data_IF_403683511580
#
_entry.id   IF_403683511580
#
_cell.length_a   1.000
_cell.length_b   1.000
_cell.length_c   1.000
_cell.angle_alpha   90.00
_cell.angle_beta   90.00
_cell.angle_gamma   90.00
#
_symmetry.space_group_name_H-M   'P 1'
#
loop_
_entity.id
_entity.type
_entity.pdbx_description
1 polymer ?
#
# COMPACT_ATOMS: atom_id res chain seq x y z
N UNK A 1 -8.68 -19.25 -11.47
CA UNK A 1 -8.49 -19.53 -10.10
C UNK A 1 -7.72 -17.98 -9.29
N UNK A 2 -7.75 -17.44 -8.51
CA UNK A 2 -7.16 -16.04 -8.31
C UNK A 2 -6.00 -16.38 -7.18
N UNK A 3 -4.76 -15.89 -7.41
CA UNK A 3 -3.66 -16.25 -6.39
C UNK A 3 -3.08 -14.90 -5.69
N UNK A 4 -2.43 -14.84 -4.56
CA UNK A 4 -2.18 -13.72 -3.88
C UNK A 4 -0.93 -13.75 -2.99
N UNK A 5 -0.19 -13.43 -3.30
CA UNK A 5 1.14 -13.34 -2.85
C UNK A 5 1.15 -12.31 -1.94
N UNK A 6 1.64 -12.54 -1.08
CA UNK A 6 1.53 -11.85 0.38
C UNK A 6 3.22 -11.48 0.86
N UNK A 7 3.79 -10.71 0.69
CA UNK A 7 5.23 -10.73 1.13
C UNK A 7 5.39 -10.09 2.72
N UNK A 8 6.20 -10.65 3.48
CA UNK A 8 6.03 -10.04 4.69
C UNK A 8 8.04 -10.63 5.10
N UNK A 9 8.20 -9.47 5.85
CA UNK A 9 9.81 -9.59 6.51
C UNK A 9 9.63 -10.38 7.55
N UNK A 10 10.82 -10.55 8.31
CA UNK A 10 10.62 -11.58 9.38
C UNK A 10 9.54 -11.57 10.54
N UNK A 11 9.26 -10.70 10.65
CA UNK A 11 7.93 -10.30 12.00
C UNK A 11 6.92 -10.49 11.30
N UNK A 12 6.53 -10.22 9.79
CA UNK A 12 5.49 -10.33 9.19
C UNK A 12 4.75 -11.28 9.12
N UNK A 13 5.14 -12.65 8.90
CA UNK A 13 5.03 -13.46 8.30
C UNK A 13 4.14 -14.49 9.20
N UNK A 14 3.96 -13.76 10.75
CA UNK A 14 3.10 -14.55 11.44
C UNK A 14 1.48 -13.54 11.43
N UNK A 15 1.85 -12.15 11.41
CA UNK A 15 0.63 -11.29 10.84
C UNK A 15 -0.13 -11.81 9.41
N UNK A 16 0.65 -12.59 8.77
CA UNK A 16 -0.09 -12.82 7.41
C UNK A 16 -1.01 -13.69 6.94
N UNK A 17 -0.27 -14.58 7.52
CA UNK A 17 -1.27 -15.96 7.45
C UNK A 17 -2.32 -15.96 7.94
N UNK A 18 -3.40 -14.89 9.98
CA UNK A 18 -4.49 -15.40 9.60
C UNK A 18 -5.03 -14.47 8.26
N UNK A 19 -4.67 -13.42 8.12
CA UNK A 19 -5.14 -12.83 6.87
C UNK A 19 -5.30 -13.61 5.39
N UNK A 20 -4.42 -14.98 5.32
CA UNK A 20 -4.58 -15.73 4.65
C UNK A 20 -5.75 -16.81 4.61
N UNK A 21 -6.18 -16.82 5.44
CA UNK A 21 -6.83 -17.71 6.20
C UNK A 21 -8.27 -17.76 6.13
N UNK A 22 -8.62 -16.11 6.71
CA UNK A 22 -9.55 -15.26 6.29
C UNK A 22 -9.90 -14.99 5.10
N UNK A 23 -9.24 -14.93 4.19
CA UNK A 23 -9.09 -15.07 2.61
C UNK A 23 -9.69 -15.79 1.86
N UNK A 24 -9.21 -17.32 2.34
CA UNK A 24 -9.70 -18.51 1.88
C UNK A 24 -10.86 -18.75 2.04
N UNK A 25 -11.59 -18.38 3.50
CA UNK A 25 -12.59 -18.58 4.11
C UNK A 25 -13.57 -17.84 3.14
N UNK A 26 -13.18 -16.25 2.60
CA UNK A 26 -13.95 -15.57 1.84
C UNK A 26 -14.01 -16.15 -0.07
N UNK A 27 -13.24 -16.52 0.21
CA UNK A 27 -13.10 -17.66 -1.54
C UNK A 27 -14.46 -18.43 -1.46
N UNK A 28 -13.90 -19.42 -0.33
CA UNK A 28 -15.03 -20.64 -0.42
C UNK A 28 -16.64 -20.00 -0.40
N UNK A 29 -16.97 -19.34 1.19
CA UNK A 29 -17.95 -18.22 0.91
C UNK A 29 -18.72 -18.08 -0.37
N UNK A 30 -17.60 -17.56 -1.20
CA UNK A 30 -18.21 -16.32 -2.17
C UNK A 30 -17.87 -16.98 -3.50
N UNK A 31 -17.75 -18.66 -3.55
CA UNK A 31 -17.17 -19.65 -4.40
C UNK A 31 -16.44 -19.15 -5.71
N UNK A 32 -15.30 -18.35 -4.96
CA UNK A 32 -14.37 -17.59 -6.26
C UNK A 32 -12.61 -18.67 -5.61
N UNK A 33 -12.19 -19.34 -6.75
CA UNK A 33 -11.44 -19.96 -6.00
C UNK A 33 -9.79 -19.01 -6.10
N UNK A 34 -9.28 -19.15 -5.20
CA UNK A 34 -8.28 -18.42 -3.98
C UNK A 34 -7.14 -19.05 -3.65
N UNK A 35 -5.94 -18.69 -3.98
CA UNK A 35 -4.88 -19.50 -3.29
C UNK A 35 -4.09 -18.38 -2.77
N UNK A 36 -3.74 -18.46 -1.18
CA UNK A 36 -2.81 -17.52 -0.61
C UNK A 36 -1.59 -18.10 -0.55
N UNK A 37 -0.60 -17.36 -0.91
CA UNK A 37 0.82 -17.59 -0.57
C UNK A 37 1.75 -16.68 0.22
N UNK A 38 2.76 -16.91 1.07
CA UNK A 38 3.65 -16.55 1.86
C UNK A 38 4.98 -16.08 1.11
N UNK A 39 5.78 -14.89 0.87
CA UNK A 39 7.11 -14.80 0.53
C UNK A 39 7.92 -13.94 1.21
N UNK A 40 9.11 -14.56 2.08
CA UNK A 40 10.57 -13.89 2.82
C UNK A 40 10.61 -12.55 1.93
N UNK A 41 10.31 -11.51 2.99
CA UNK A 41 10.73 -10.13 1.83
C UNK A 41 12.73 -10.37 1.43
N UNK A 42 13.20 -11.41 2.70
CA UNK A 42 14.34 -10.79 2.19
C UNK A 42 15.02 -11.71 0.62
N UNK A 43 14.17 -12.63 0.37
CA UNK A 43 13.89 -13.32 -1.04
C UNK A 43 13.51 -12.72 -2.43
N UNK A 44 13.11 -11.25 -2.07
CA UNK A 44 12.77 -10.00 -2.99
C UNK A 44 14.10 -9.37 -3.60
N UNK A 45 15.06 -9.63 -2.93
CA UNK A 45 16.72 -9.73 -3.72
C UNK A 45 16.45 -10.50 -5.11
N UNK A 46 15.86 -11.46 -5.58
CA UNK A 46 15.87 -12.52 -6.60
C UNK A 46 14.23 -12.66 -6.43
N UNK A 47 13.71 -11.72 -6.92
CA UNK A 47 11.97 -11.40 -7.28
C UNK A 47 12.06 -12.40 -9.08
N UNK A 48 11.52 -13.15 -8.72
CA UNK A 48 10.71 -13.88 -10.39
C UNK A 48 9.83 -14.92 -10.23
N UNK A 49 9.32 -15.15 -11.70
CA UNK A 49 8.01 -15.67 -11.24
C UNK A 49 7.42 -16.96 -10.62
N UNK A 50 8.53 -17.85 -10.42
CA UNK A 50 8.34 -19.08 -9.47
C UNK A 50 8.42 -18.87 -8.09
N UNK A 51 9.61 -17.92 -7.52
CA UNK A 51 9.53 -17.09 -6.40
C UNK A 51 7.67 -16.88 -5.98
N UNK A 52 7.00 -15.82 -6.89
CA UNK A 52 5.81 -15.28 -6.60
C UNK A 52 4.54 -16.99 -6.78
N UNK A 53 4.94 -17.80 -7.39
CA UNK A 53 4.04 -18.80 -8.13
C UNK A 53 3.05 -18.56 -8.89
N UNK A 54 3.28 -17.94 -10.04
CA UNK A 54 2.53 -17.20 -11.11
C UNK A 54 2.80 -17.75 -12.32
N UNK A 55 2.30 -18.39 -13.41
CA UNK A 55 2.39 -18.82 -14.47
C UNK A 55 2.65 -17.58 -15.49
N UNK A 56 3.26 -18.16 -17.12
CA UNK A 56 3.59 -16.82 -17.94
C UNK A 56 2.17 -16.69 -18.67
N UNK A 57 1.36 -17.09 -18.66
CA UNK A 57 -0.41 -17.09 -19.05
C UNK A 57 -1.10 -16.27 -18.12
N UNK A 58 -0.50 -16.30 -16.70
CA UNK A 58 -1.51 -15.64 -15.72
C UNK A 58 -1.12 -13.96 -15.73
N UNK A 59 -2.33 -13.34 -15.60
CA UNK A 59 -1.84 -11.77 -15.54
C UNK A 59 -1.90 -11.15 -14.05
N UNK A 60 -0.24 -10.71 -13.83
CA UNK A 60 0.06 -9.61 -12.70
C UNK A 60 -0.36 -8.60 -12.29
N UNK A 61 -0.72 -8.61 -11.32
CA UNK A 61 -1.16 -7.05 -10.41
C UNK A 61 0.04 -7.02 -9.15
N UNK A 62 1.30 -5.87 -8.90
CA UNK A 62 2.19 -5.94 -8.10
C UNK A 62 1.28 -4.78 -7.26
N UNK A 63 1.16 -4.80 -5.75
CA UNK A 63 0.48 -3.56 -5.25
C UNK A 63 1.32 -3.08 -4.19
N UNK A 64 1.57 -1.88 -4.12
CA UNK A 64 2.50 -1.33 -2.99
C UNK A 64 1.70 -0.85 -2.30
N UNK A 65 1.62 -0.52 -1.10
CA UNK A 65 0.74 -0.29 0.06
C UNK A 65 1.22 0.39 1.12
N UNK A 66 1.46 1.24 1.73
CA UNK A 66 1.81 1.39 2.52
C UNK A 66 3.45 1.36 3.48
N UNK A 67 4.29 1.34 2.26
CA UNK A 67 5.47 0.56 2.32
C UNK A 67 6.88 0.95 2.02
N UNK A 68 6.23 1.87 0.84
CA UNK A 68 8.07 2.58 -0.08
C UNK A 68 7.95 3.63 0.49
N UNK A 69 7.55 4.42 1.66
CA UNK A 69 7.81 5.19 2.31
C UNK A 69 9.24 5.19 3.40
N UNK A 70 9.12 4.06 4.25
CA UNK A 70 10.46 3.11 4.94
C UNK A 70 11.43 2.63 4.47
N UNK A 71 11.25 2.77 2.73
CA UNK A 71 11.90 1.94 2.02
C UNK A 71 13.74 3.14 1.71
N UNK A 72 14.83 2.64 2.15
CA UNK A 72 15.87 4.53 2.06
C UNK A 72 15.83 4.43 0.38
N UNK A 73 16.47 5.73 -0.13
CA UNK A 73 16.70 5.93 -1.14
C UNK A 73 17.99 6.88 -1.57
N UNK A 74 17.83 7.51 -2.69
CA UNK A 74 18.97 8.23 -2.95
C UNK A 74 19.76 8.94 -2.07
N UNK A 75 19.25 10.02 -0.85
CA UNK A 75 19.26 10.60 0.12
C UNK A 75 19.69 9.81 1.42
N UNK A 76 19.79 8.30 1.49
CA UNK A 76 20.17 7.66 2.77
C UNK A 76 21.19 6.16 2.22
N UNK A 77 20.76 5.67 1.09
CA UNK A 77 22.40 5.05 0.46
C UNK A 77 22.35 4.85 -1.12
N UNK A 78 23.33 4.95 -1.77
CA UNK A 78 24.20 5.12 -2.78
C UNK A 78 23.41 3.85 -3.54
N UNK A 79 23.14 2.74 -2.98
CA UNK A 79 22.29 1.29 -2.87
C UNK A 79 20.92 1.94 -3.75
N UNK A 80 20.44 2.24 -3.77
CA UNK A 80 19.15 3.25 -4.13
C UNK A 80 18.08 1.45 -3.85
N UNK A 81 17.89 0.97 -2.71
CA UNK A 81 16.93 -0.41 -3.13
C UNK A 81 15.49 -0.06 -3.47
N UNK A 82 15.18 1.23 -3.37
CA UNK A 82 13.92 1.71 -3.78
C UNK A 82 13.77 1.47 -5.65
N UNK A 83 14.70 1.63 -6.13
CA UNK A 83 14.76 2.15 -7.62
C UNK A 83 15.56 0.60 -8.13
N UNK A 84 15.94 -0.76 -7.62
CA UNK A 84 16.14 -1.60 -7.69
C UNK A 84 14.92 -2.20 -7.77
N UNK A 85 14.19 -2.03 -6.85
CA UNK A 85 12.44 -2.82 -6.57
C UNK A 85 11.33 -2.74 -7.70
N UNK A 86 11.43 -1.44 -8.29
CA UNK A 86 11.03 -0.88 -9.36
C UNK A 86 11.35 -1.70 -10.91
N UNK A 87 13.00 -1.56 -11.06
CA UNK A 87 13.25 -2.60 -11.91
C UNK A 87 13.12 -3.91 -11.72
N UNK A 88 13.23 -4.49 -11.13
CA UNK A 88 12.56 -5.52 -10.23
C UNK A 88 11.34 -6.49 -11.06
N UNK A 89 10.33 -4.97 -10.25
CA UNK A 89 9.44 -5.64 -10.80
C UNK A 89 8.74 -5.26 -12.00
N UNK A 90 9.37 -4.13 -12.98
CA UNK A 90 8.96 -3.80 -13.77
C UNK A 90 9.59 -4.82 -15.11
N UNK A 91 10.34 -6.06 -15.02
CA UNK A 91 10.95 -7.21 -15.52
C UNK A 91 10.09 -8.27 -15.18
N UNK A 92 9.18 -8.04 -14.26
CA UNK A 92 8.08 -9.21 -14.01
C UNK A 92 6.89 -9.30 -15.18
N UNK A 93 7.30 -7.74 -15.88
CA UNK A 93 5.81 -7.41 -16.68
C UNK A 93 4.57 -7.40 -16.30
N UNK A 94 4.26 -6.80 -14.94
CA UNK A 94 2.78 -6.29 -14.55
C UNK A 94 2.38 -5.89 -15.86
N UNK A 95 0.74 -6.29 -15.26
CA UNK A 95 -0.16 -5.17 -16.36
C UNK A 95 -0.50 -4.26 -15.84
N UNK A 96 -0.77 -4.01 -14.26
CA UNK A 96 -0.71 -2.66 -13.56
C UNK A 96 -0.24 -2.79 -12.03
N UNK A 97 0.57 -2.13 -11.75
CA UNK A 97 0.82 -1.31 -10.18
C UNK A 97 0.24 -0.34 -9.71
N UNK A 98 -0.62 -0.67 -8.80
CA UNK A 98 -1.28 0.13 -7.60
C UNK A 98 -0.44 0.59 -6.72
N UNK A 99 -0.21 2.02 -6.29
CA UNK A 99 0.33 2.60 -5.76
C UNK A 99 -0.53 3.84 -4.28
N UNK A 100 -0.74 2.90 -3.28
CA UNK A 100 -0.99 3.26 -1.61
C UNK A 100 -0.14 3.75 -0.94
N UNK A 101 0.32 4.82 -0.88
CA UNK A 101 1.01 6.14 0.25
C UNK A 101 0.62 7.47 0.63
N UNK A 102 1.08 7.62 1.73
CA UNK A 102 0.79 8.75 2.45
C UNK A 102 1.45 9.69 1.89
N UNK A 103 0.04 11.29 1.39
CA UNK A 103 0.48 12.02 0.74
C UNK A 103 1.06 12.96 1.95
N UNK A 104 2.38 12.99 1.77
CA UNK A 104 3.36 13.74 3.03
C UNK A 104 4.55 14.40 2.54
N UNK A 105 4.72 15.75 2.57
CA UNK A 105 6.78 15.91 2.56
C UNK A 105 6.83 15.74 3.76
N UNK A 106 7.85 14.62 3.78
CA UNK A 106 8.64 14.59 5.44
C UNK A 106 9.65 13.94 4.79
N UNK A 107 10.05 13.69 3.41
CA UNK A 107 11.14 12.68 3.11
C UNK A 107 12.22 14.10 3.36
N UNK A 108 12.61 14.92 2.24
CA UNK A 108 13.37 15.76 2.43
C UNK A 108 13.87 17.27 2.29
N UNK A 109 12.43 17.24 3.46
CA UNK A 109 12.38 18.77 3.62
C UNK A 109 12.56 19.40 5.34
N UNK A 110 12.94 20.62 5.18
CA UNK A 110 13.31 21.31 6.27
C UNK A 110 12.42 20.35 7.68
N UNK A 111 13.34 20.84 8.59
CA UNK A 111 12.59 20.40 9.78
C UNK A 111 11.23 21.27 10.69
N UNK A 112 11.50 22.16 10.40
CA UNK A 112 10.36 23.30 10.19
C UNK A 112 9.00 23.29 9.22
N UNK A 113 9.35 22.64 7.87
CA UNK A 113 8.29 22.01 7.36
C UNK A 113 7.90 20.42 7.63
N UNK A 114 8.81 19.60 8.37
CA UNK A 114 8.59 18.40 8.18
C UNK A 114 6.91 18.34 9.47
N UNK A 115 7.53 19.15 10.45
CA UNK A 115 7.01 19.46 11.96
C UNK A 115 5.40 19.53 11.37
N UNK A 116 5.32 20.89 10.33
CA UNK A 116 4.11 21.22 10.05
C UNK A 116 2.98 20.53 9.43
N UNK A 117 3.77 19.57 8.42
CA UNK A 117 3.30 18.52 7.46
C UNK A 117 2.94 17.33 8.34
N UNK A 118 3.72 16.88 9.08
CA UNK A 118 3.32 15.69 9.85
C UNK A 118 2.09 16.06 10.84
N UNK A 119 1.95 17.07 11.67
CA UNK A 119 1.14 17.58 12.48
C UNK A 119 0.07 17.53 11.90
N UNK A 120 -0.10 18.28 10.54
CA UNK A 120 -1.09 18.23 9.95
C UNK A 120 -1.59 16.74 9.33
N UNK A 121 -1.20 16.49 9.05
CA UNK A 121 -1.67 14.97 8.70
C UNK A 121 -2.27 13.90 9.61
N UNK A 122 -1.12 13.71 10.68
CA UNK A 122 -1.53 13.12 11.38
C UNK A 122 -2.83 13.48 12.51
N UNK A 123 -2.92 14.74 12.54
CA UNK A 123 -4.30 15.31 13.34
C UNK A 123 -5.50 14.63 12.45
N UNK A 124 -5.33 14.94 11.32
CA UNK A 124 -6.31 14.53 10.69
C UNK A 124 -7.02 13.20 10.84
N UNK A 125 -5.51 11.72 10.79
CA UNK A 125 -5.71 10.31 11.34
C UNK A 125 -5.86 10.17 12.49
N UNK A 126 -5.65 11.16 13.17
CA UNK A 126 -6.31 11.10 14.52
C UNK A 126 -8.12 10.63 14.97
N UNK A 127 -8.47 11.98 14.28
CA UNK A 127 -9.45 12.82 13.87
C UNK A 127 -10.68 11.70 13.31
N UNK A 128 -10.44 11.09 12.26
CA UNK A 128 -10.44 9.63 11.59
C UNK A 128 -10.86 8.68 12.68
N UNK A 129 -9.74 7.80 12.80
CA UNK A 129 -9.77 6.80 14.07
C UNK A 129 -10.63 7.56 15.19
N UNK A 130 -10.72 8.62 15.60
CA UNK A 130 -11.57 8.93 16.85
C UNK A 130 -13.22 8.87 16.23
N UNK A 131 -13.74 9.17 15.08
CA UNK A 131 -14.92 9.17 14.37
C UNK A 131 -14.86 7.94 14.10
N UNK A 132 -14.82 7.04 13.85
CA UNK A 132 -14.97 5.66 12.97
C UNK A 132 -14.90 4.67 14.07
N UNK A 133 -14.23 4.30 14.98
CA UNK A 133 -13.44 3.38 15.88
C UNK A 133 -14.16 3.46 17.10
N UNK A 134 -15.09 2.58 17.50
CA UNK A 134 -15.89 2.41 19.12
C UNK A 134 -14.28 2.98 19.82
N UNK A 135 -15.13 3.21 21.30
CA UNK A 135 -13.74 3.61 22.40
C UNK A 135 -13.44 2.37 23.05
N UNK A 136 -12.93 1.04 22.50
CA UNK A 136 -12.56 -0.18 22.86
C UNK A 136 -11.17 0.13 22.74
N UNK A 137 -10.33 -0.95 23.89
CA UNK A 137 -8.55 -0.84 23.40
C UNK A 137 -8.44 -0.86 22.32
N UNK A 138 -8.63 -1.74 20.97
CA UNK A 138 -7.80 -1.36 19.91
C UNK A 138 -8.27 0.02 19.16
N UNK A 139 -8.69 0.89 19.93
CA UNK A 139 -8.37 2.59 19.40
C UNK A 139 -7.61 2.84 20.18
N UNK A 140 -6.66 2.86 21.52
CA UNK A 140 -5.27 3.11 21.88
C UNK A 140 -4.08 2.61 21.48
N UNK A 141 -4.00 1.21 20.82
CA UNK A 141 -2.67 0.36 20.30
C UNK A 141 -2.88 1.61 18.96
N UNK A 142 -4.01 2.08 18.42
CA UNK A 142 -3.66 2.71 16.88
C UNK A 142 -3.33 3.87 17.17
N UNK A 143 -3.38 4.57 18.26
CA UNK A 143 -3.39 6.24 18.90
C UNK A 143 -1.73 5.96 18.94
N UNK A 144 -0.90 5.08 19.62
CA UNK A 144 0.13 5.06 20.19
C UNK A 144 0.92 4.47 18.55
N UNK A 145 0.68 3.84 17.99
CA UNK A 145 1.81 3.30 16.62
C UNK A 145 1.64 4.73 16.03
N UNK A 146 0.28 5.98 15.54
CA UNK A 146 0.39 6.88 15.38
C UNK A 146 1.31 7.84 15.98
N UNK A 147 1.41 8.25 17.42
CA UNK A 147 2.43 9.17 18.01
C UNK A 147 3.76 8.75 17.58
N UNK A 148 3.63 7.30 17.81
CA UNK A 148 5.42 6.70 17.49
C UNK A 148 5.98 7.36 15.59
N UNK A 149 4.74 7.04 14.89
CA UNK A 149 5.16 7.70 13.63
C UNK A 149 5.38 9.44 13.81
N UNK A 150 4.79 10.05 14.42
CA UNK A 150 4.68 11.75 14.12
C UNK A 150 6.26 11.69 15.24
N UNK A 151 6.73 11.38 16.04
CA UNK A 151 8.01 11.52 16.98
C UNK A 151 8.65 10.51 15.81
N UNK A 152 9.14 9.69 15.26
CA UNK A 152 10.08 9.17 14.05
C UNK A 152 10.46 10.64 12.80
N UNK A 153 8.89 10.87 12.89
CA UNK A 153 8.56 11.98 11.45
C UNK A 153 9.70 13.57 12.11
N UNK A 154 9.47 13.77 13.30
CA UNK A 154 9.92 15.25 13.11
C UNK A 154 11.26 15.31 14.54
N UNK A 155 11.19 14.16 15.41
CA UNK A 155 12.34 13.84 16.40
C UNK A 155 13.45 13.10 16.02
N UNK A 156 13.23 11.93 14.79
CA UNK A 156 14.90 11.63 14.35
C UNK A 156 15.66 11.95 13.07
N UNK A 157 16.18 11.70 12.87
CA UNK A 157 17.33 12.22 11.75
C UNK A 157 18.01 11.15 11.35
N UNK A 158 18.81 11.36 10.09
CA UNK A 158 19.94 10.56 9.17
C UNK A 158 19.04 9.38 9.11
N UNK A 159 20.19 7.81 9.70
CA UNK A 159 19.18 6.69 9.33
C UNK A 159 18.27 6.11 10.18
N UNK A 160 18.43 6.90 11.52
CA UNK A 160 17.09 6.76 12.12
C UNK A 160 15.64 7.46 12.09
N UNK A 161 15.93 8.51 11.03
CA UNK A 161 14.44 8.82 10.61
C UNK A 161 14.05 7.91 9.46
N UNK A 162 13.02 7.06 9.49
CA UNK A 162 12.50 5.86 8.79
C UNK A 162 11.02 6.47 7.68
N UNK A 163 10.31 7.12 8.93
CA UNK A 163 8.86 7.83 8.43
C UNK A 163 9.55 8.83 7.63
N UNK A 164 9.85 8.47 6.14
CA UNK A 164 10.34 9.16 4.76
C UNK A 164 8.71 9.39 4.20
N UNK A 165 7.83 10.02 4.24
CA UNK A 165 6.92 9.68 3.10
C UNK A 165 7.19 11.10 2.39
N UNK A 166 6.53 10.97 1.00
CA UNK A 166 6.76 11.86 -0.55
C UNK A 166 5.32 12.16 -0.75
N UNK A 167 5.29 13.43 -1.32
CA UNK A 167 4.19 13.76 -2.16
C UNK A 167 4.34 12.75 -3.67
N UNK A 168 2.63 12.76 -4.12
CA UNK A 168 2.52 12.26 -5.48
C UNK A 168 3.52 12.24 -6.27
N UNK A 169 3.59 13.84 -6.59
CA UNK A 169 4.31 14.27 -7.55
C UNK A 169 5.69 13.33 -7.57
N UNK A 170 6.41 13.09 -6.04
CA UNK A 170 7.68 12.47 -6.72
C UNK A 170 7.56 11.15 -6.60
N UNK A 171 6.48 10.52 -6.33
CA UNK A 171 6.10 8.75 -6.87
C UNK A 171 5.50 8.57 -8.44
N UNK A 172 5.53 9.68 -8.90
CA UNK A 172 4.89 9.80 -9.98
C UNK A 172 6.41 9.89 -10.73
N UNK A 173 6.73 11.06 -10.70
CA UNK A 173 8.11 11.13 -11.57
C UNK A 173 9.18 9.45 -11.34
N UNK A 174 9.30 9.43 -10.31
CA UNK A 174 9.88 8.16 -9.83
C UNK A 174 9.46 6.82 -10.81
N UNK A 175 8.45 6.58 -10.40
CA UNK A 175 7.67 5.40 -11.06
C UNK A 175 7.69 5.73 -12.90
N UNK A 176 7.84 7.18 -13.36
CA UNK A 176 7.85 7.41 -14.30
C UNK A 176 9.25 6.98 -14.73
N UNK A 177 10.88 7.30 -14.47
CA UNK A 177 12.15 7.06 -14.15
C UNK A 177 12.32 5.45 -14.44
N UNK A 178 11.60 5.15 -13.70
CA UNK A 178 11.79 3.36 -13.63
C UNK A 178 10.59 2.99 -14.83
N UNK A 179 10.45 3.55 -15.15
CA UNK A 179 9.14 3.29 -17.06
C UNK A 179 8.33 2.54 -16.57
N UNK A 180 7.68 3.64 -15.63
CA UNK A 180 6.03 3.09 -15.75
C UNK A 180 5.32 4.24 -16.36
N UNK A 181 3.89 4.34 -16.82
CA UNK A 181 3.26 5.16 -16.99
C UNK A 181 1.91 5.26 -16.36
N UNK A 182 1.26 6.46 -16.31
CA UNK A 182 0.37 7.14 -14.94
C UNK A 182 -0.93 6.36 -15.68
N UNK A 183 -1.79 5.93 -14.89
CA UNK A 183 -3.42 5.37 -15.94
C UNK A 183 -4.24 6.31 -14.81
N UNK A 184 -5.61 6.76 -15.62
CA UNK A 184 -6.24 7.09 -14.53
C UNK A 184 -7.51 6.33 -14.48
N UNK A 185 -7.63 6.33 -12.67
CA UNK A 185 -8.44 5.57 -12.75
C UNK A 185 -9.66 5.70 -13.21
N UNK A 186 -10.57 4.46 -13.44
CA UNK A 186 -11.78 4.76 -13.78
C UNK A 186 -13.32 5.49 -13.25
N UNK A 187 -13.83 5.52 -13.75
CA UNK A 187 -15.04 7.09 -13.20
C UNK A 187 -15.34 5.62 -12.12
N UNK A 188 -15.87 4.64 -12.03
CA UNK A 188 -16.63 3.59 -10.78
C UNK A 188 -15.57 3.77 -9.56
N UNK A 189 -13.89 3.92 -9.85
CA UNK A 189 -13.27 3.26 -8.91
C UNK A 189 -13.24 5.19 -7.89
N UNK A 190 -13.12 5.71 -8.75
CA UNK A 190 -13.42 6.96 -8.21
C UNK A 190 -14.74 7.65 -7.55
N UNK A 191 -15.73 7.25 -8.13
CA UNK A 191 -16.90 7.39 -7.33
C UNK A 191 -17.00 6.05 -6.46
N UNK A 192 -16.62 5.39 -6.44
CA UNK A 192 -17.27 4.07 -5.04
C UNK A 192 -16.34 3.82 -4.16
N UNK A 193 -14.47 4.80 -4.75
CA UNK A 193 -13.54 5.02 -3.40
C UNK A 193 -14.31 6.06 -2.65
N UNK A 194 -14.73 7.20 -2.93
CA UNK A 194 -15.59 8.41 -2.10
C UNK A 194 -16.81 7.81 -1.53
N UNK A 195 -17.19 6.83 -1.21
CA UNK A 195 -18.61 6.17 -1.20
C UNK A 195 -18.83 5.15 -0.20
N UNK A 196 -17.35 3.93 -0.14
CA UNK A 196 -16.87 2.99 0.72
C UNK A 196 -16.63 2.86 1.76
N UNK A 197 -17.35 4.59 2.53
CA UNK A 197 -16.78 4.81 4.31
C UNK A 197 -17.88 4.56 4.89
N UNK A 198 -19.32 4.04 4.75
CA UNK A 198 -20.28 3.95 5.95
C UNK A 198 -21.22 2.72 6.36
N UNK A 199 -20.98 1.63 5.71
CA UNK A 199 -21.42 0.73 6.15
C UNK A 199 -21.55 -0.55 5.17
N UNK A 200 -20.96 -1.97 5.37
CA UNK A 200 -21.66 -3.31 4.89
C UNK A 200 -21.35 -3.59 3.46
N UNK A 201 -20.01 -3.62 3.35
CA UNK A 201 -19.24 -3.70 2.43
C UNK A 201 -19.19 -5.61 1.95
N UNK A 202 -19.33 -6.16 2.67
CA UNK A 202 -19.22 -7.93 2.59
C UNK A 202 -21.44 -7.55 1.72
N UNK A 203 -21.78 -7.40 2.44
CA UNK A 203 -23.74 -7.32 1.57
C UNK A 203 -24.06 -7.31 0.34
N UNK A 204 -23.11 -5.98 0.41
CA UNK A 204 -23.51 -5.28 -1.19
C UNK A 204 -22.57 -5.54 -2.44
N UNK A 205 -21.70 -6.07 -2.63
CA UNK A 205 -21.01 -6.89 -4.06
C UNK A 205 -21.11 -7.50 -4.93
N UNK A 206 -22.91 -8.29 -4.55
CA UNK A 206 -23.52 -9.03 -5.05
C UNK A 206 -23.96 -8.88 -6.00
N UNK A 207 -24.13 -6.96 -6.60
CA UNK A 207 -25.33 -6.47 -7.56
C UNK A 207 -24.58 -5.79 -8.56
N UNK A 208 -23.12 -5.65 -8.66
CA UNK A 208 -22.97 -4.44 -9.66
C UNK A 208 -20.99 -4.91 -10.14
N UNK A 209 -21.67 -4.84 -11.22
CA UNK A 209 -20.29 -5.85 -12.27
C UNK A 209 -18.71 -4.97 -11.79
N UNK A 210 -18.37 -5.19 -11.08
CA UNK A 210 -16.97 -4.42 -10.45
C UNK A 210 -15.95 -5.93 -10.57
N UNK A 211 -14.87 -5.04 -10.85
CA UNK A 211 -13.87 -6.47 -11.41
C UNK A 211 -12.84 -6.14 -10.15
N UNK A 212 -12.04 -7.78 -10.02
CA UNK A 212 -11.31 -8.16 -8.64
C UNK A 212 -10.08 -6.53 -9.00
N UNK A 213 -9.94 -6.35 -9.63
CA UNK A 213 -8.66 -5.70 -9.64
C UNK A 213 -8.98 -4.11 -8.68
N UNK A 214 -10.33 -3.97 -8.91
CA UNK A 214 -10.92 -2.92 -8.14
C UNK A 214 -11.58 -3.56 -6.75
N UNK A 215 -12.17 -4.47 -6.56
CA UNK A 215 -12.06 -4.80 -5.56
C UNK A 215 -11.01 -5.05 -4.55
N UNK A 216 -9.28 -5.05 -4.98
CA UNK A 216 -8.27 -5.03 -4.17
C UNK A 216 -7.78 -3.76 -4.00
N UNK A 217 -8.02 -3.21 -4.73
CA UNK A 217 -8.19 -1.56 -4.51
C UNK A 217 -9.19 -1.18 -3.30
N UNK A 218 -9.87 -1.59 -3.40
CA UNK A 218 -10.91 -0.85 -2.01
C UNK A 218 -10.77 -1.73 -1.13
N UNK A 219 -10.24 -3.26 -1.10
CA UNK A 219 -10.20 -3.61 0.58
C UNK A 219 -8.58 -2.83 1.24
N UNK A 220 -7.93 -2.09 -0.16
CA UNK A 220 -6.47 -1.30 0.35
C UNK A 220 -6.64 0.42 0.79
N UNK A 221 -7.90 0.62 0.27
CA UNK A 221 -8.42 2.24 0.81
C UNK A 221 -9.37 2.31 1.65
N UNK A 222 -9.43 1.70 2.70
CA UNK A 222 -10.39 1.27 3.77
C UNK A 222 -9.80 2.52 4.44
N UNK A 223 -9.89 3.75 4.03
CA UNK A 223 -10.32 5.07 4.88
C UNK A 223 -9.84 6.16 3.88
N UNK A 224 -11.60 6.64 3.55
CA UNK A 224 -11.86 8.26 2.93
C UNK A 224 -11.43 9.20 3.88
N UNK A 225 -10.87 8.96 5.43
CA UNK A 225 -10.75 9.96 6.72
C UNK A 225 -9.23 10.15 6.53
N UNK A 226 -8.35 9.73 5.85
CA UNK A 226 -6.80 9.60 5.77
C UNK A 226 -6.30 9.91 4.58
N UNK A 227 -5.59 11.14 4.62
CA UNK A 227 -4.25 11.82 3.09
C UNK A 227 -3.79 10.94 2.95
N UNK A 228 -4.34 10.09 2.00
CA UNK A 228 -3.70 8.53 1.06
C UNK A 228 -3.65 8.83 -0.17
N UNK A 229 -2.84 8.85 -1.23
CA UNK A 229 -3.29 8.97 -2.54
C UNK A 229 -3.44 7.63 -3.16
N UNK A 230 -4.21 7.24 -3.86
CA UNK A 230 -4.74 6.22 -4.45
C UNK A 230 -4.14 6.59 -5.71
N UNK A 231 -3.10 5.38 -6.46
CA UNK A 231 -3.01 5.92 -7.80
C UNK A 231 -2.60 4.60 -8.82
N UNK A 232 -2.85 4.54 -10.01
CA UNK A 232 -2.84 3.28 -10.84
C UNK A 232 -1.76 3.58 -11.88
N UNK A 233 -0.43 2.65 -12.05
CA UNK A 233 0.50 2.80 -13.12
C UNK A 233 0.39 1.88 -13.79
N UNK A 234 0.85 1.44 -14.82
CA UNK A 234 0.87 0.78 -16.14
C UNK A 234 2.35 0.27 -16.73
N UNK A 235 3.08 -0.57 -17.14
CA UNK A 235 4.33 -1.07 -17.92
C UNK A 235 4.22 -0.04 -19.21
N UNK A 236 5.35 0.92 -19.08
CA UNK A 236 5.63 1.91 -20.24
C UNK A 236 6.51 0.69 -21.02
N UNK A 237 6.31 1.45 -22.37
CA UNK A 237 6.87 0.49 -23.70
C UNK A 237 8.67 0.39 -23.23
#
# INVERSE_FOLDING_TARGET
MVKITGVADNVGEGTLRPVGEMLSRFGEKYCVPLKFNIVASPKLRNLSRGLLGYEPDETLTVNFAFKLYQMSDESMSTHNPKDKLFRRVKGLAPQIVPLVEQEMNTNTASFLTRVREATTYYAALLESINSTVPKDRPKRAKVEVVSLKIANSVACEGRERVERCKVFGKWRVRLGVAGFELKPLSQNVVRHGKIKLMTGLLRRLERQNVTWSEIIAMLLIGCDVFPSKFVKFKRGN
#
